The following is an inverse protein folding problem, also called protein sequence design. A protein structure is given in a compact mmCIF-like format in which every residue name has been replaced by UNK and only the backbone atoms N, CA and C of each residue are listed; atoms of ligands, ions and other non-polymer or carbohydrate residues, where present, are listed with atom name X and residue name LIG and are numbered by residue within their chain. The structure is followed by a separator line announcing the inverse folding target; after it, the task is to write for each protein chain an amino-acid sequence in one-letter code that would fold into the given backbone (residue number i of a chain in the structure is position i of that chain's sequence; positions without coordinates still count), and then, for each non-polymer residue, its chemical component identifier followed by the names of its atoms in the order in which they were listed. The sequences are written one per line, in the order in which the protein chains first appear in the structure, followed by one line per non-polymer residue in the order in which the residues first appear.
data_IF_468845991976
#
_entry.id   IF_468845991976
#
_cell.length_a   1.000
_cell.length_b   1.000
_cell.length_c   1.000
_cell.angle_alpha   90.00
_cell.angle_beta   90.00
_cell.angle_gamma   90.00
#
_symmetry.space_group_name_H-M   'P 1'
#
loop_
_entity.id
_entity.type
_entity.pdbx_description
1 polymer ?
#
# COMPACT_ATOMS: atom_id res chain seq x y z
N UNK A 1 0.73 -10.50 17.81
CA UNK A 1 -0.41 -10.37 16.94
C UNK A 1 -0.43 -11.02 15.73
N UNK A 2 -1.16 -12.23 15.33
CA UNK A 2 -1.19 -12.72 13.96
C UNK A 2 -2.30 -12.23 13.05
N UNK A 3 -2.20 -12.17 12.03
CA UNK A 3 -3.25 -12.07 10.70
C UNK A 3 -2.85 -12.77 9.98
N UNK A 4 -4.12 -13.56 8.76
CA UNK A 4 -3.80 -14.40 7.74
C UNK A 4 -4.57 -14.10 7.12
N UNK A 5 -4.44 -14.98 5.34
CA UNK A 5 -5.56 -15.15 4.55
C UNK A 5 -5.32 -16.39 3.76
N UNK A 6 -5.92 -16.67 3.06
CA UNK A 6 -5.68 -17.72 2.26
C UNK A 6 -5.78 -17.74 0.54
N UNK A 7 -5.27 -18.18 0.20
CA UNK A 7 -5.19 -18.27 -1.29
C UNK A 7 -5.76 -19.69 -1.84
N UNK A 8 -6.60 -19.72 -3.37
CA UNK A 8 -7.01 -21.22 -3.98
C UNK A 8 -6.47 -21.00 -5.40
N UNK A 9 -5.79 -21.70 -5.79
CA UNK A 9 -5.23 -21.53 -7.10
C UNK A 9 -5.80 -22.75 -8.27
N UNK A 10 -6.37 -22.68 -9.31
CA UNK A 10 -6.60 -24.13 -10.16
C UNK A 10 -5.89 -23.77 -11.26
N UNK A 11 -5.80 -24.81 -11.74
CA UNK A 11 -4.80 -24.82 -13.32
C UNK A 11 -3.94 -24.24 -13.35
N UNK A 12 -3.30 -24.28 -14.91
CA UNK A 12 -2.01 -23.57 -15.39
C UNK A 12 -1.71 -21.86 -15.05
N UNK A 13 -0.95 -21.63 -14.98
CA UNK A 13 -0.56 -19.73 -14.86
C UNK A 13 -1.37 -18.73 -15.59
N UNK A 14 -1.62 -19.39 -17.07
CA UNK A 14 -1.98 -18.42 -17.97
C UNK A 14 -4.01 -18.39 -18.21
N UNK A 15 -3.67 -19.65 -17.70
CA UNK A 15 -5.66 -20.01 -17.95
C UNK A 15 -6.05 -20.54 -16.69
N UNK A 16 -5.35 -20.60 -15.54
CA UNK A 16 -5.77 -21.17 -14.11
C UNK A 16 -6.80 -19.82 -13.78
N UNK A 17 -7.31 -20.35 -12.51
CA UNK A 17 -8.03 -18.58 -11.91
C UNK A 17 -7.81 -19.05 -10.43
N UNK A 18 -7.65 -18.12 -9.90
CA UNK A 18 -7.63 -17.81 -8.36
C UNK A 18 -9.11 -17.34 -7.29
N UNK A 19 -8.61 -17.65 -6.07
CA UNK A 19 -9.29 -17.02 -5.47
C UNK A 19 -8.91 -16.41 -4.04
N UNK A 20 -8.79 -14.98 -3.23
CA UNK A 20 -8.49 -14.74 -1.87
C UNK A 20 -9.57 -14.25 -1.47
N UNK A 21 -9.32 -14.67 0.11
CA UNK A 21 -10.15 -14.88 1.07
C UNK A 21 -9.69 -14.46 2.56
N UNK A 22 -10.29 -13.60 3.24
CA UNK A 22 -9.56 -13.01 4.49
C UNK A 22 -10.73 -13.03 5.41
N UNK A 23 -10.35 -13.42 6.76
CA UNK A 23 -11.33 -13.57 7.93
C UNK A 23 -11.74 -12.49 8.47
N UNK A 24 -11.45 -11.35 8.19
CA UNK A 24 -11.97 -10.06 8.09
C UNK A 24 -13.18 -9.46 7.28
N UNK A 25 -13.48 -10.16 5.96
CA UNK A 25 -14.33 -10.02 5.00
C UNK A 25 -13.75 -9.04 3.86
N UNK A 26 -12.91 -8.24 4.13
CA UNK A 26 -12.56 -7.78 2.89
C UNK A 26 -12.18 -8.33 1.67
N UNK A 27 -11.68 -9.22 1.46
CA UNK A 27 -11.86 -10.58 0.34
C UNK A 27 -12.56 -11.60 0.49
N UNK A 28 -13.65 -11.95 -0.05
CA UNK A 28 -14.86 -12.93 0.07
C UNK A 28 -14.45 -13.86 -1.38
N UNK A 29 -13.83 -14.70 -1.07
CA UNK A 29 -13.25 -15.34 -2.04
C UNK A 29 -13.17 -14.86 -3.87
N UNK A 30 -12.42 -13.58 -3.45
CA UNK A 30 -12.22 -12.69 -4.32
C UNK A 30 -11.27 -13.13 -5.73
N UNK A 31 -11.78 -12.97 -6.92
CA UNK A 31 -10.98 -13.50 -8.01
C UNK A 31 -9.41 -12.84 -8.23
N UNK A 32 -8.75 -13.31 -8.31
CA UNK A 32 -7.55 -13.28 -9.31
C UNK A 32 -6.88 -13.94 -10.26
N UNK A 33 -6.52 -13.22 -11.20
CA UNK A 33 -5.88 -14.54 -12.52
C UNK A 33 -4.85 -13.89 -13.29
N UNK A 34 -4.08 -14.48 -14.27
CA UNK A 34 -2.98 -13.84 -14.92
C UNK A 34 -3.35 -12.02 -15.52
N UNK A 35 -4.95 -12.33 -15.98
CA UNK A 35 -4.95 -11.39 -17.12
C UNK A 35 -5.34 -10.13 -15.95
N UNK A 36 -5.62 -10.55 -15.08
CA UNK A 36 -5.81 -9.19 -13.90
C UNK A 36 -4.67 -8.72 -13.10
N UNK A 37 -3.37 -9.67 -13.24
CA UNK A 37 -2.50 -9.21 -12.82
C UNK A 37 -1.44 -8.44 -14.04
N UNK A 38 -1.44 -8.77 -15.14
CA UNK A 38 -0.46 -8.28 -16.10
C UNK A 38 -1.24 -7.82 -17.44
N UNK A 39 -2.47 -7.93 -17.33
CA UNK A 39 -3.47 -7.30 -18.28
C UNK A 39 -4.29 -6.33 -17.68
N UNK A 40 -5.41 -6.43 -18.12
CA UNK A 40 -6.63 -5.54 -18.02
C UNK A 40 -7.95 -6.35 -17.59
N UNK A 41 -7.70 -7.57 -16.66
CA UNK A 41 -8.22 -8.54 -16.22
C UNK A 41 -9.43 -8.16 -14.96
N UNK A 42 -10.95 -8.61 -14.83
CA UNK A 42 -11.20 -8.33 -13.75
C UNK A 42 -10.86 -8.94 -12.67
N UNK A 43 -11.14 -8.44 -11.16
CA UNK A 43 -10.45 -8.94 -9.99
C UNK A 43 -9.61 -8.14 -9.34
N UNK A 44 -8.80 -8.77 -8.38
CA UNK A 44 -7.54 -8.14 -7.58
C UNK A 44 -6.52 -8.81 -8.37
N UNK A 45 -5.44 -8.59 -7.68
CA UNK A 45 -3.93 -8.67 -7.57
C UNK A 45 -3.09 -8.41 -6.62
N UNK A 46 -2.14 -9.01 -6.08
CA UNK A 46 -0.96 -8.68 -5.38
C UNK A 46 -0.54 -7.56 -5.06
N UNK A 47 0.02 -7.33 -5.93
CA UNK A 47 0.68 -5.55 -6.32
C UNK A 47 -0.80 -4.62 -5.73
N UNK A 48 -1.65 -4.44 -5.98
CA UNK A 48 -3.04 -3.47 -5.88
C UNK A 48 -3.21 -3.86 -4.33
N UNK A 49 -2.96 -5.14 -3.81
CA UNK A 49 -3.48 -5.40 -2.42
C UNK A 49 -2.17 -4.74 -1.44
N UNK A 50 -1.17 -5.01 -2.00
CA UNK A 50 0.06 -4.34 -1.12
C UNK A 50 -0.06 -3.01 -1.19
N UNK A 51 -0.57 -2.24 -2.09
CA UNK A 51 -0.92 -0.96 -2.57
C UNK A 51 -1.86 -0.39 -1.15
N UNK A 52 -2.89 -1.16 -0.97
CA UNK A 52 -4.20 -0.98 0.16
C UNK A 52 -3.39 -1.23 1.44
N UNK A 53 -2.62 -2.05 1.48
CA UNK A 53 -1.47 -2.39 2.74
C UNK A 53 -1.17 -1.48 3.24
N UNK A 54 -0.57 -0.61 2.02
CA UNK A 54 0.65 0.22 2.32
C UNK A 54 0.06 1.80 2.68
N UNK A 55 -1.04 2.04 1.62
CA UNK A 55 -1.64 3.52 1.90
C UNK A 55 -2.05 3.50 3.07
N UNK A 56 -3.05 2.81 3.59
CA UNK A 56 -3.92 2.16 4.68
C UNK A 56 -2.70 2.40 6.38
N UNK A 57 -1.60 1.99 6.12
CA UNK A 57 -0.55 1.58 7.09
C UNK A 57 0.32 2.84 7.12
N UNK A 58 0.52 3.43 6.18
CA UNK A 58 1.00 5.16 6.13
C UNK A 58 0.17 6.17 7.01
N UNK A 59 -1.02 6.38 6.47
CA UNK A 59 -2.22 6.64 6.91
C UNK A 59 -2.51 7.09 8.67
N UNK A 60 -2.34 5.63 8.68
CA UNK A 60 -2.35 5.31 10.30
C UNK A 60 -0.71 5.69 10.97
N UNK A 61 0.09 5.26 10.66
CA UNK A 61 1.60 5.56 10.82
C UNK A 61 1.53 7.59 10.93
N UNK A 62 1.03 7.93 10.00
CA UNK A 62 1.04 9.47 9.78
C UNK A 62 0.00 10.26 10.99
N UNK A 63 -1.01 9.80 11.50
CA UNK A 63 -1.78 9.98 12.39
C UNK A 63 -1.35 10.02 13.97
N UNK A 64 -0.60 8.51 13.73
CA UNK A 64 -0.03 8.55 14.93
C UNK A 64 1.31 9.54 15.19
N UNK A 65 1.63 9.65 14.45
CA UNK A 65 3.18 11.01 14.41
C UNK A 65 2.62 12.07 14.72
N UNK A 66 1.21 12.50 14.00
CA UNK A 66 0.77 14.05 14.34
C UNK A 66 0.28 14.07 16.02
N UNK A 67 -0.04 12.82 16.65
CA UNK A 67 -0.73 12.81 17.63
C UNK A 67 0.31 13.05 18.68
N UNK A 68 1.68 11.97 18.83
CA UNK A 68 2.51 12.50 19.61
C UNK A 68 2.81 13.86 19.65
N UNK A 69 2.85 14.72 18.38
CA UNK A 69 3.14 16.30 18.34
C UNK A 69 1.67 17.35 18.37
N UNK A 70 1.11 16.41 19.30
CA UNK A 70 -0.15 17.07 19.66
C UNK A 70 -1.22 17.89 18.61
N UNK A 71 -1.23 17.16 17.30
CA UNK A 71 -1.54 17.69 15.86
C UNK A 71 -2.85 16.68 15.57
N UNK A 72 -4.33 17.39 15.34
CA UNK A 72 -4.90 16.34 15.00
C UNK A 72 -5.54 17.25 13.01
N UNK A 73 -5.24 15.87 12.32
CA UNK A 73 -5.14 16.22 11.08
C UNK A 73 -7.28 15.99 11.05
N UNK A 74 -7.60 16.81 10.00
CA UNK A 74 -9.37 16.82 9.55
C UNK A 74 -9.13 15.51 8.49
N UNK A 75 -7.94 15.79 7.46
CA UNK A 75 -8.24 14.43 6.69
C UNK A 75 -6.57 14.46 6.05
N UNK A 76 -6.41 12.48 5.95
CA UNK A 76 -5.30 12.36 5.29
C UNK A 76 -6.11 11.39 3.83
N UNK A 77 -5.64 11.58 3.05
CA UNK A 77 -5.60 10.94 1.54
C UNK A 77 -4.52 10.72 1.38
N UNK A 78 -4.31 9.09 1.36
CA UNK A 78 -2.95 8.28 0.67
C UNK A 78 -3.27 7.31 -0.38
N UNK A 79 -2.34 7.55 -1.79
CA UNK A 79 -2.52 6.42 -2.78
C UNK A 79 -1.10 6.21 -3.16
N UNK A 80 -1.01 4.79 -2.74
CA UNK A 80 -0.02 4.18 -2.71
C UNK A 80 0.57 2.94 -4.02
N UNK A 81 1.52 3.80 -5.05
CA UNK A 81 1.67 3.23 -6.29
C UNK A 81 2.55 2.35 -6.47
N UNK A 82 2.68 0.69 -6.83
CA UNK A 82 3.29 0.09 -6.10
C UNK A 82 3.53 -0.63 -7.98
N UNK A 83 4.74 -0.75 -8.05
CA UNK A 83 5.55 -1.11 -9.08
C UNK A 83 6.14 -2.54 -9.81
N UNK A 84 5.64 -3.24 -10.19
CA UNK A 84 6.37 -4.71 -10.78
C UNK A 84 7.12 -4.42 -11.83
N UNK A 85 8.35 -4.59 -11.86
CA UNK A 85 9.27 -4.66 -12.83
C UNK A 85 9.57 -6.66 -13.14
N UNK A 86 9.76 -6.66 -14.37
CA UNK A 86 10.64 -7.62 -14.92
C UNK A 86 12.56 -7.29 -14.63
N UNK A 87 12.99 -8.01 -13.66
CA UNK A 87 14.78 -7.08 -13.43
C UNK A 87 15.41 -8.54 -13.55
N UNK A 88 16.48 -8.98 -14.27
CA UNK A 88 17.13 -10.29 -14.62
C UNK A 88 17.86 -10.37 -13.75
N UNK A 89 18.64 -11.07 -13.22
CA UNK A 89 18.49 -12.33 -13.04
C UNK A 89 16.84 -12.84 -12.63
N UNK A 90 16.51 -12.20 -11.05
CA UNK A 90 15.55 -12.09 -10.39
C UNK A 90 14.14 -12.36 -11.20
N UNK A 91 13.71 -12.21 -12.62
CA UNK A 91 12.54 -11.88 -12.61
C UNK A 91 11.75 -11.06 -12.20
N UNK A 92 10.34 -11.39 -12.01
CA UNK A 92 9.31 -10.80 -11.40
C UNK A 92 9.21 -10.21 -10.12
N UNK A 93 9.66 -8.59 -10.08
CA UNK A 93 9.88 -8.18 -9.02
C UNK A 93 8.97 -6.83 -8.63
N UNK A 94 8.61 -6.73 -6.82
CA UNK A 94 8.24 -5.61 -6.69
C UNK A 94 9.13 -4.50 -6.55
N UNK A 95 9.74 -3.20 -6.89
CA UNK A 95 10.81 -2.72 -7.53
C UNK A 95 11.03 -1.06 -6.17
N UNK A 96 9.57 -0.92 -6.41
CA UNK A 96 9.13 0.46 -5.58
C UNK A 96 7.66 0.60 -5.16
N UNK A 97 7.60 1.43 -4.60
CA UNK A 97 5.94 2.02 -3.71
C UNK A 97 6.04 3.28 -3.70
N UNK A 98 5.54 4.10 -4.39
CA UNK A 98 5.45 5.35 -4.32
C UNK A 98 4.02 6.00 -3.65
N UNK A 99 4.08 6.45 -1.79
CA UNK A 99 3.39 7.11 -2.08
C UNK A 99 2.88 9.00 -2.22
N UNK A 100 1.95 8.82 -2.18
CA UNK A 100 1.16 9.91 -2.94
C UNK A 100 0.05 10.66 -1.04
N UNK A 101 -0.09 11.79 -0.48
CA UNK A 101 -0.47 12.47 0.35
C UNK A 101 -1.02 13.68 0.07
N UNK A 102 -2.24 13.39 0.26
CA UNK A 102 -3.28 14.87 0.50
C UNK A 102 -3.49 15.01 1.89
N UNK A 103 -3.25 16.30 2.20
CA UNK A 103 -3.60 16.15 3.75
C UNK A 103 -4.01 17.88 3.90
N UNK A 104 -5.45 17.97 5.09
CA UNK A 104 -5.85 19.41 5.59
C UNK A 104 -5.82 18.97 7.17
N UNK A 105 -4.76 20.07 7.52
CA UNK A 105 -4.41 19.69 9.20
C UNK A 105 -3.78 21.26 9.18
N UNK A 106 -5.44 22.24 9.51
CA UNK A 106 -5.57 23.45 9.91
C UNK A 106 -4.29 23.85 11.02
N UNK A 107 -3.29 24.93 10.47
CA UNK A 107 -2.26 25.38 11.37
C UNK A 107 -1.17 25.17 11.30
N UNK A 108 -0.73 24.14 10.50
CA UNK A 108 0.49 23.26 10.38
C UNK A 108 1.11 23.88 9.69
N UNK A 109 2.45 24.26 9.86
CA UNK A 109 3.52 24.79 8.63
C UNK A 109 3.54 23.60 7.66
N UNK A 110 4.41 24.03 6.62
CA UNK A 110 4.40 23.12 5.62
C UNK A 110 5.90 22.26 6.02
N UNK A 111 6.78 23.32 6.30
CA UNK A 111 8.37 22.43 6.92
C UNK A 111 7.89 21.52 7.52
N UNK A 112 7.33 21.53 9.46
CA UNK A 112 6.92 20.44 9.98
C UNK A 112 5.94 19.42 9.36
N UNK A 113 5.05 19.54 8.29
CA UNK A 113 4.02 18.78 7.50
C UNK A 113 5.50 17.91 7.00
N UNK A 114 6.15 18.28 6.13
CA UNK A 114 7.01 17.46 5.34
C UNK A 114 8.04 16.66 6.30
N UNK A 115 8.28 17.30 7.25
CA UNK A 115 9.11 16.46 8.43
C UNK A 115 8.41 15.14 9.01
N UNK A 116 7.56 15.35 9.71
CA UNK A 116 6.50 14.34 10.27
C UNK A 116 5.85 13.03 9.26
N UNK A 117 5.81 13.48 8.06
CA UNK A 117 5.17 12.46 6.75
C UNK A 117 6.75 11.71 6.48
N UNK A 118 7.98 12.37 6.60
CA UNK A 118 8.53 11.52 6.10
C UNK A 118 9.45 10.67 7.56
N UNK A 119 8.85 10.82 8.27
CA UNK A 119 8.85 10.47 9.83
C UNK A 119 8.03 9.45 9.67
N UNK A 120 6.85 9.43 9.28
CA UNK A 120 5.49 8.43 9.20
C UNK A 120 5.90 7.53 8.08
N UNK A 121 6.96 7.92 6.74
CA UNK A 121 7.33 6.87 5.98
C UNK A 121 7.58 5.89 6.34
N UNK A 122 9.07 6.74 7.32
CA UNK A 122 9.92 5.42 7.37
C UNK A 122 9.76 4.74 8.72
N UNK A 123 8.75 5.03 9.33
CA UNK A 123 8.13 3.91 10.53
C UNK A 123 7.05 3.52 10.37
N UNK A 124 6.53 3.49 8.96
CA UNK A 124 5.50 2.58 8.87
C UNK A 124 5.44 1.03 8.44
N UNK A 125 4.95 0.50 9.69
CA UNK A 125 5.66 -1.36 9.27
C UNK A 125 5.59 -1.68 7.65
N UNK A 126 4.66 -1.12 6.74
CA UNK A 126 4.89 -1.82 5.46
C UNK A 126 5.74 -1.24 4.72
N UNK A 127 6.12 -0.45 4.92
CA UNK A 127 7.30 0.72 4.55
C UNK A 127 9.01 -0.10 4.51
N UNK A 128 8.89 -0.44 6.16
CA UNK A 128 10.07 -1.34 6.73
C UNK A 128 10.26 -2.78 6.00
N UNK A 129 8.68 -3.65 5.90
CA UNK A 129 8.30 -4.69 5.21
C UNK A 129 9.41 -4.73 3.92
N UNK A 130 8.64 -3.59 2.82
CA UNK A 130 9.02 -4.13 1.43
C UNK A 130 10.68 -3.87 1.55
N UNK A 131 10.54 -4.94 0.62
CA UNK A 131 12.14 -4.37 -0.12
C UNK A 131 12.45 -4.01 -1.30
N UNK A 132 11.60 -2.69 -1.53
CA UNK A 132 11.53 -2.17 -2.52
C UNK A 132 12.10 -0.28 -2.65
N UNK A 133 12.29 0.50 -2.95
CA UNK A 133 12.10 1.75 -3.02
C UNK A 133 11.28 2.38 -2.56
N UNK A 134 10.88 2.67 -1.41
CA UNK A 134 10.12 3.72 -1.08
C UNK A 134 10.34 5.46 -1.21
N UNK A 135 9.10 6.02 -1.74
CA UNK A 135 8.95 7.78 -2.08
C UNK A 135 7.65 8.12 -1.85
N UNK A 136 8.01 9.18 -1.59
CA UNK A 136 6.64 9.95 -1.07
C UNK A 136 7.09 11.35 -1.95
N UNK A 137 5.38 11.78 -2.15
CA UNK A 137 4.92 13.34 -2.54
C UNK A 137 3.42 13.49 -1.49
N UNK A 138 3.93 14.48 -0.72
CA UNK A 138 3.42 14.64 0.12
C UNK A 138 2.75 16.51 -0.32
N UNK A 139 1.46 16.80 0.62
CA UNK A 139 0.70 18.15 0.34
C UNK A 139 -0.09 18.19 0.75
N UNK A 140 0.14 19.80 1.66
CA UNK A 140 -0.84 20.14 2.77
C UNK A 140 -1.69 21.24 2.26
N UNK A 141 -2.87 20.35 2.27
CA UNK A 141 -4.28 21.83 1.82
C UNK A 141 -4.47 22.83 2.85
#
# INVERSE_FOLDING_TARGET
MKRSASAVWNGPLKTGTGSLTTPGGALKSTPYSFTSRFESGAGTNPEELIAAAHSGCFAMALSMVLGEAGITPEKLEVTAEVTLDNVPPAGWTVTASHLVLSAKIPGLDNTKFQELAAKAKAGCPISRLLNAKITLSATLA
#
